data_IF_266205856410
#
_entry.id   IF_266205856410
#
_cell.length_a   1.000
_cell.length_b   1.000
_cell.length_c   1.000
_cell.angle_alpha   90.00
_cell.angle_beta   90.00
_cell.angle_gamma   90.00
#
_symmetry.space_group_name_H-M   'P 1'
#
loop_
_entity.id
_entity.type
_entity.pdbx_description
1 polymer ?
#
# COMPACT_ATOMS: atom_id res chain seq x y z
N UNK A 1 -13.37 8.29 12.36
CA UNK A 1 -14.77 7.62 12.37
C UNK A 1 -14.90 7.11 11.79
N UNK A 2 -14.00 5.95 10.62
CA UNK A 2 -14.55 4.99 9.85
C UNK A 2 -13.77 3.71 10.79
N UNK A 3 -13.94 3.28 12.02
CA UNK A 3 -14.28 2.14 13.01
C UNK A 3 -16.10 2.27 13.65
N UNK A 4 -17.17 2.90 12.85
CA UNK A 4 -18.30 2.39 13.12
C UNK A 4 -18.95 2.43 11.68
N UNK A 5 -19.08 0.90 11.57
CA UNK A 5 -20.04 0.17 10.58
C UNK A 5 -21.34 0.24 10.84
N UNK A 6 -21.72 1.63 9.85
CA UNK A 6 -23.15 1.92 9.71
C UNK A 6 -23.04 2.01 8.15
N UNK A 7 -23.73 1.57 7.75
CA UNK A 7 -24.21 1.83 6.31
C UNK A 7 -24.61 3.24 5.79
N UNK A 8 -25.69 4.32 6.80
CA UNK A 8 -25.61 5.27 6.39
C UNK A 8 -24.64 6.13 6.55
N UNK A 9 -23.81 6.04 7.28
CA UNK A 9 -22.65 6.95 7.65
C UNK A 9 -21.55 6.67 6.53
N UNK A 10 -21.64 5.99 5.92
CA UNK A 10 -20.32 5.87 4.72
C UNK A 10 -20.69 6.52 3.58
N UNK A 11 -22.01 7.04 3.39
CA UNK A 11 -22.12 7.92 2.25
C UNK A 11 -21.82 9.74 2.45
N UNK A 12 -21.90 9.56 4.25
CA UNK A 12 -21.30 11.10 4.49
C UNK A 12 -19.82 11.06 4.85
N UNK A 13 -19.00 10.33 4.55
CA UNK A 13 -17.56 9.74 4.98
C UNK A 13 -16.50 10.32 3.60
N UNK A 14 -17.89 9.94 2.52
CA UNK A 14 -16.48 10.01 1.27
C UNK A 14 -16.05 11.25 0.68
N UNK A 15 -17.06 12.61 0.86
CA UNK A 15 -16.30 13.82 0.59
C UNK A 15 -15.43 13.88 1.67
N UNK A 16 -15.48 14.13 2.86
CA UNK A 16 -14.36 14.38 3.85
C UNK A 16 -12.99 13.08 3.80
N UNK A 17 -13.15 12.29 3.17
CA UNK A 17 -12.58 11.42 3.10
C UNK A 17 -11.19 11.54 1.54
N UNK A 18 -12.19 11.93 0.60
CA UNK A 18 -11.42 12.38 -0.63
C UNK A 18 -10.65 13.51 -0.48
N UNK A 19 -10.68 14.48 0.54
CA UNK A 19 -10.05 15.74 1.21
C UNK A 19 -8.87 15.50 1.91
N UNK A 20 -9.00 14.42 2.65
CA UNK A 20 -8.04 13.41 3.53
C UNK A 20 -6.95 12.68 2.56
N UNK A 21 -7.22 12.25 1.75
CA UNK A 21 -6.50 11.65 0.48
C UNK A 21 -5.31 12.92 0.01
N UNK A 22 -6.33 14.19 -0.17
CA UNK A 22 -5.33 15.44 -0.41
C UNK A 22 -5.25 16.13 0.36
N UNK A 23 -4.54 15.89 1.90
CA UNK A 23 -4.50 16.86 2.56
C UNK A 23 -2.76 17.37 2.54
N UNK A 24 -2.67 18.68 3.10
CA UNK A 24 -1.38 18.25 3.47
C UNK A 24 -0.11 18.12 4.49
N UNK A 25 -0.75 17.19 5.19
CA UNK A 25 -0.27 16.29 6.38
C UNK A 25 -0.29 14.81 6.17
N UNK A 26 1.24 14.84 5.85
CA UNK A 26 1.72 12.89 5.47
C UNK A 26 0.46 11.97 6.44
N UNK A 27 0.37 12.93 7.61
CA UNK A 27 -0.09 11.71 8.94
C UNK A 27 -1.81 11.78 8.16
N UNK A 28 -2.22 12.59 7.81
CA UNK A 28 -3.65 12.48 7.41
C UNK A 28 -3.91 11.03 6.14
N UNK A 29 -2.86 11.84 5.30
CA UNK A 29 -3.45 11.06 4.11
C UNK A 29 -2.54 9.71 4.43
N UNK A 30 -1.55 8.98 5.36
CA UNK A 30 -1.57 8.13 5.04
C UNK A 30 -2.90 7.16 6.11
N UNK A 31 -3.47 7.64 6.92
CA UNK A 31 -4.93 7.04 7.91
C UNK A 31 -5.70 6.90 6.75
N UNK A 32 -5.87 8.25 6.15
CA UNK A 32 -6.97 8.26 5.09
C UNK A 32 -6.88 7.19 3.94
N UNK A 33 -5.44 6.53 3.50
CA UNK A 33 -5.25 5.27 2.27
C UNK A 33 -5.87 4.26 3.26
N UNK A 34 -5.54 3.90 4.87
CA UNK A 34 -5.87 2.63 5.80
C UNK A 34 -7.62 2.77 5.82
N UNK A 35 -8.16 4.11 5.60
CA UNK A 35 -9.87 4.45 6.02
C UNK A 35 -10.21 3.98 4.37
N UNK A 36 -9.46 4.03 3.30
CA UNK A 36 -9.83 3.40 2.14
C UNK A 36 -10.44 1.71 2.06
N UNK A 37 -9.35 1.34 2.47
CA UNK A 37 -9.40 -0.36 3.02
C UNK A 37 -10.77 -0.44 3.94
N UNK A 38 -10.50 0.08 5.03
CA UNK A 38 -11.85 -0.14 5.50
C UNK A 38 -13.26 0.06 4.96
N UNK A 39 -13.30 1.05 4.29
CA UNK A 39 -14.43 1.47 3.63
C UNK A 39 -14.62 0.32 2.31
N UNK A 40 -13.84 -0.80 2.04
CA UNK A 40 -13.96 -1.34 1.04
C UNK A 40 -14.60 -2.64 1.51
N UNK A 41 -13.68 -3.07 2.49
CA UNK A 41 -14.69 -4.17 3.35
C UNK A 41 -15.68 -3.90 3.92
N UNK A 42 -16.30 -2.36 4.32
CA UNK A 42 -17.66 -2.31 4.15
C UNK A 42 -18.60 -2.47 2.85
N UNK A 43 -18.17 -1.82 1.90
CA UNK A 43 -19.02 -1.60 0.64
C UNK A 43 -17.59 -0.91 -0.41
N UNK A 44 -17.94 -2.41 -0.83
CA UNK A 44 -16.84 -2.16 -2.62
C UNK A 44 -16.89 -1.50 -3.54
N UNK A 45 -18.57 -1.95 -3.81
CA UNK A 45 -18.96 -0.75 -4.75
C UNK A 45 -18.79 0.84 -4.60
N UNK A 46 -19.17 1.05 -3.52
CA UNK A 46 -19.04 2.39 -3.18
C UNK A 46 -17.67 3.25 -3.85
N UNK A 47 -16.64 2.52 -3.04
CA UNK A 47 -15.13 2.62 -3.17
C UNK A 47 -14.69 2.81 -4.66
N UNK A 48 -15.13 1.88 -5.84
CA UNK A 48 -14.98 1.82 -7.20
C UNK A 48 -15.65 2.68 -7.82
N UNK A 49 -16.99 2.77 -7.41
CA UNK A 49 -17.86 3.83 -8.29
C UNK A 49 -17.22 5.41 -7.73
N UNK A 50 -16.71 5.72 -6.43
CA UNK A 50 -16.06 6.97 -5.95
C UNK A 50 -14.45 7.30 -6.52
N UNK A 51 -13.95 6.12 -7.17
CA UNK A 51 -12.94 6.45 -7.78
C UNK A 51 -11.79 6.63 -6.85
N UNK A 52 -11.78 6.08 -5.25
CA UNK A 52 -11.18 5.83 -4.07
C UNK A 52 -9.72 4.93 -4.76
N UNK A 53 -9.79 3.61 -5.79
CA UNK A 53 -8.63 3.07 -5.72
C UNK A 53 -7.66 3.92 -6.66
N UNK A 54 -8.17 4.61 -7.76
CA UNK A 54 -7.22 5.76 -8.35
C UNK A 54 -6.19 6.56 -7.29
N UNK A 55 -6.62 6.99 -6.27
CA UNK A 55 -6.79 7.59 -5.11
C UNK A 55 -5.45 7.37 -4.64
N UNK A 56 -5.67 5.83 -4.05
CA UNK A 56 -5.33 5.08 -3.33
C UNK A 56 -3.42 4.79 -4.40
N UNK A 57 -3.78 4.46 -5.67
CA UNK A 57 -2.87 4.75 -6.80
C UNK A 57 -1.98 5.80 -6.75
N UNK A 58 -2.64 6.75 -7.19
CA UNK A 58 -1.71 8.22 -7.41
C UNK A 58 -1.06 8.70 -5.45
N UNK A 59 -1.50 7.92 -4.37
CA UNK A 59 -0.54 7.99 -3.20
C UNK A 59 0.53 7.13 -3.28
N UNK A 60 0.84 6.22 -4.41
CA UNK A 60 1.81 5.50 -4.28
C UNK A 60 2.92 6.18 -5.09
N UNK A 61 2.78 7.14 -5.48
CA UNK A 61 3.83 8.49 -5.87
C UNK A 61 4.08 9.67 -4.81
N UNK A 62 3.48 9.31 -3.91
CA UNK A 62 3.91 10.56 -3.13
C UNK A 62 5.06 10.35 -2.25
N UNK A 63 5.68 11.98 -1.62
CA UNK A 63 6.54 12.22 -1.44
C UNK A 63 7.07 11.72 0.15
N UNK A 64 6.62 11.13 0.73
CA UNK A 64 6.56 10.81 1.79
C UNK A 64 6.43 9.16 1.72
N UNK A 65 7.62 8.50 2.18
CA UNK A 65 7.56 7.04 2.09
C UNK A 65 5.98 6.68 3.12
N UNK A 66 6.24 7.15 4.19
CA UNK A 66 5.26 6.49 5.23
C UNK A 66 3.62 6.43 4.81
N UNK A 67 3.76 7.01 3.80
CA UNK A 67 2.21 7.73 3.16
C UNK A 67 2.42 6.12 1.61
N UNK A 68 3.59 6.24 1.30
CA UNK A 68 3.63 5.39 0.02
C UNK A 68 3.29 3.61 0.98
N UNK A 69 4.17 3.98 1.81
CA UNK A 69 3.55 2.06 2.87
C UNK A 69 2.56 2.09 3.15
N UNK A 70 1.83 2.78 3.19
CA UNK A 70 0.30 2.44 3.75
C UNK A 70 -0.76 2.41 2.98
N UNK A 71 -0.81 3.03 1.28
CA UNK A 71 -0.71 3.60 0.81
C UNK A 71 -1.07 1.58 -0.09
N UNK A 72 -0.29 1.29 -0.28
CA UNK A 72 0.58 -0.33 -0.75
C UNK A 72 -0.14 -0.96 0.11
N UNK A 73 0.18 -1.33 1.35
CA UNK A 73 -0.61 -1.98 2.20
C UNK A 73 -1.78 -2.02 2.05
N UNK A 74 -2.46 -1.14 1.80
CA UNK A 74 -4.14 -0.97 1.57
C UNK A 74 -4.38 -1.28 0.30
N UNK A 75 -3.75 -0.90 -0.93
CA UNK A 75 -3.82 -1.92 -1.49
C UNK A 75 -3.47 -3.82 -2.12
N UNK A 76 -2.79 -3.71 -1.62
CA UNK A 76 -2.87 -4.92 -1.23
C UNK A 76 -3.93 -5.47 -0.53
N UNK A 77 -4.08 -5.56 0.42
CA UNK A 77 -5.17 -5.91 1.04
C UNK A 77 -6.63 -5.62 0.08
N UNK A 78 -6.71 -4.93 -0.18
CA UNK A 78 -7.87 -4.45 -1.41
C UNK A 78 -8.19 -5.70 -2.19
N UNK A 79 -6.58 -5.74 -2.85
CA UNK A 79 -6.43 -6.90 -4.01
C UNK A 79 -6.79 -8.05 -3.63
N UNK A 80 -6.32 -8.63 -2.40
CA UNK A 80 -6.56 -9.56 -1.80
C UNK A 80 -8.01 -10.20 -1.21
N UNK A 81 -8.77 -9.12 -1.14
CA UNK A 81 -10.37 -9.12 -1.16
C UNK A 81 -11.57 -9.11 -2.49
N UNK A 82 -10.56 -8.54 -3.39
CA UNK A 82 -11.51 -8.76 -4.50
C UNK A 82 -11.24 -10.14 -5.10
N UNK A 83 -12.48 -10.58 -5.78
CA UNK A 83 -12.41 -11.73 -6.94
C UNK A 83 -11.76 -11.24 -7.89
N UNK A 84 -11.53 -9.94 -8.57
CA UNK A 84 -10.30 -10.06 -10.14
C UNK A 84 -9.47 -8.88 -9.06
N UNK A 85 -7.96 -9.05 -9.90
CA UNK A 85 -6.82 -8.47 -9.46
C UNK A 85 -7.17 -7.40 -10.06
N UNK A 86 -7.72 -5.76 -8.98
CA UNK A 86 -7.78 -4.86 -9.04
C UNK A 86 -6.66 -3.86 -10.02
N UNK A 87 -5.28 -4.26 -9.31
CA UNK A 87 -4.15 -3.87 -9.56
C UNK A 87 -2.66 -4.88 -9.64
N UNK A 88 -2.49 -4.81 -10.74
CA UNK A 88 -1.46 -5.55 -10.99
C UNK A 88 0.22 -5.08 -10.94
N UNK A 89 0.23 -5.18 -10.01
CA UNK A 89 1.85 -5.13 -9.43
C UNK A 89 2.79 -5.12 -10.82
N UNK A 90 3.69 -3.55 -11.26
CA UNK A 90 4.36 -3.58 -12.78
C UNK A 90 6.26 -3.07 -12.07
N UNK A 91 6.86 -3.41 -13.23
CA UNK A 91 8.22 -3.19 -12.55
C UNK A 91 8.07 -1.59 -12.02
N UNK A 92 8.04 -0.87 -13.04
CA UNK A 92 8.20 0.35 -12.44
C UNK A 92 7.16 0.66 -10.96
N UNK A 93 6.18 0.29 -10.53
CA UNK A 93 5.86 -0.09 -8.89
C UNK A 93 6.64 -0.76 -8.11
N UNK A 94 7.00 -1.29 -8.45
CA UNK A 94 8.11 -2.38 -8.05
C UNK A 94 9.68 -1.34 -7.32
N UNK A 95 10.35 -0.79 -8.63
CA UNK A 95 11.25 -0.03 -8.39
C UNK A 95 11.19 1.53 -7.46
N UNK A 96 9.42 2.11 -7.33
CA UNK A 96 9.08 3.09 -6.44
C UNK A 96 9.04 2.11 -5.35
N UNK A 97 8.58 1.75 -4.96
CA UNK A 97 8.51 0.48 -3.76
C UNK A 97 10.21 0.39 -3.38
N UNK A 98 11.05 -0.32 -3.97
CA UNK A 98 12.69 -0.31 -3.40
C UNK A 98 13.07 0.41 -2.80
N UNK A 99 12.55 1.81 -3.81
CA UNK A 99 13.31 3.18 -3.13
C UNK A 99 12.61 3.65 -1.91
N UNK A 100 11.57 3.39 -1.45
CA UNK A 100 10.73 3.71 -0.59
C UNK A 100 11.62 2.96 0.47
N UNK A 101 11.22 1.50 0.35
CA UNK A 101 11.72 1.00 1.39
C UNK A 101 13.26 1.46 2.04
N UNK A 102 14.02 1.80 1.72
CA UNK A 102 15.13 2.79 2.05
C UNK A 102 15.13 3.69 3.14
N UNK A 103 13.38 4.69 3.21
CA UNK A 103 13.63 5.47 4.11
C UNK A 103 12.25 5.31 4.51
N UNK A 104 11.40 4.20 4.52
CA UNK A 104 10.54 3.89 5.44
C UNK A 104 11.16 3.28 6.90
N UNK A 105 10.11 3.67 7.45
CA UNK A 105 9.85 2.48 9.17
C UNK A 105 9.76 1.35 8.70
N UNK A 106 10.67 0.40 10.22
CA UNK A 106 10.41 -1.08 9.96
C UNK A 106 8.74 -1.65 9.57
N UNK A 107 7.92 -1.20 10.50
CA UNK A 107 6.35 -0.98 9.61
C UNK A 107 6.41 -1.31 8.17
N UNK A 108 6.61 -0.04 7.46
CA UNK A 108 6.77 0.43 6.42
C UNK A 108 7.34 -0.93 5.24
N UNK A 109 8.46 -0.86 5.87
CA UNK A 109 9.23 -2.27 5.59
C UNK A 109 8.99 -3.43 4.93
N UNK A 110 8.16 -3.75 6.34
CA UNK A 110 7.60 -5.15 6.58
C UNK A 110 6.17 -4.89 5.40
N UNK A 111 5.43 -3.95 5.34
CA UNK A 111 4.70 -4.24 4.18
C UNK A 111 5.20 -3.80 2.82
N UNK A 112 6.19 -3.08 2.10
CA UNK A 112 6.48 -3.51 1.07
C UNK A 112 6.79 -4.37 0.82
N UNK A 113 7.82 -5.18 1.57
CA UNK A 113 8.32 -6.55 0.83
C UNK A 113 7.40 -7.60 1.11
N UNK A 114 6.27 -7.57 1.89
CA UNK A 114 5.19 -8.59 1.77
C UNK A 114 4.18 -8.31 0.76
N UNK A 115 3.87 -7.11 -0.23
CA UNK A 115 3.99 -6.44 -1.23
C UNK A 115 4.41 -7.33 -1.97
N UNK A 116 6.19 -7.10 -2.02
CA UNK A 116 6.73 -7.61 -3.29
C UNK A 116 7.33 -9.26 -3.30
N UNK A 117 6.64 -9.51 -2.17
CA UNK A 117 6.92 -11.03 -2.37
C UNK A 117 5.58 -11.72 -3.25
N UNK A 118 4.34 -11.07 -3.65
CA UNK A 118 3.35 -11.14 -4.61
C UNK A 118 3.58 -11.28 -6.06
N UNK A 119 4.73 -10.28 -5.78
CA UNK A 119 5.21 -10.18 -7.44
C UNK A 119 6.11 -11.34 -8.37
N UNK A 120 5.64 -11.45 -9.42
CA UNK A 120 6.70 -12.32 -10.36
C UNK A 120 7.23 -11.36 -11.38
N UNK A 121 8.93 -11.92 -11.08
CA UNK A 121 10.03 -10.61 -12.00
C UNK A 121 9.59 -11.51 -13.48
N UNK A 122 10.09 -10.05 -14.17
CA UNK A 122 9.50 -10.86 -15.93
C UNK A 122 10.95 -11.53 -16.22
N UNK A 123 12.50 -11.17 -15.96
CA UNK A 123 13.32 -11.72 -15.98
C UNK A 123 14.45 -12.14 -15.36
N UNK A 124 14.99 -12.58 -14.97
CA UNK A 124 16.64 -12.58 -14.52
C UNK A 124 17.05 -11.93 -13.88
N UNK A 125 17.44 -10.76 -14.41
CA UNK A 125 18.01 -9.53 -14.47
C UNK A 125 17.60 -8.31 -13.23
N UNK A 126 15.73 -7.61 -13.52
CA UNK A 126 14.93 -7.92 -12.75
C UNK A 126 15.10 -8.74 -11.09
N UNK A 127 15.18 -9.70 -11.07
CA UNK A 127 14.85 -10.68 -9.90
C UNK A 127 15.99 -10.70 -9.23
N UNK A 128 17.06 -10.24 -9.60
CA UNK A 128 18.65 -10.44 -9.66
C UNK A 128 18.62 -8.89 -8.77
N UNK A 129 18.39 -7.89 -9.57
CA UNK A 129 18.09 -6.16 -9.13
C UNK A 129 17.59 -6.36 -7.61
N UNK A 130 15.98 -6.84 -8.03
CA UNK A 130 15.09 -7.09 -6.45
C UNK A 130 15.96 -7.86 -5.47
N UNK A 131 16.76 -8.83 -5.59
CA UNK A 131 17.46 -9.03 -4.59
C UNK A 131 18.64 -8.82 -3.80
N UNK A 132 19.15 -7.98 -4.58
CA UNK A 132 20.35 -6.91 -4.91
C UNK A 132 19.79 -5.77 -3.47
N UNK A 133 18.84 -5.29 -3.62
CA UNK A 133 18.21 -4.56 -2.88
C UNK A 133 17.28 -4.65 -1.76
N UNK A 134 16.87 -6.30 -1.95
CA UNK A 134 16.62 -6.35 -0.14
C UNK A 134 17.62 -6.73 0.30
N UNK A 135 18.50 -7.83 -0.15
CA UNK A 135 19.47 -8.06 0.88
C UNK A 135 20.21 -7.22 1.71
N UNK A 136 20.52 -6.31 1.98
CA UNK A 136 20.86 -5.13 3.20
C UNK A 136 19.64 -5.80 4.23
N UNK A 137 18.77 -5.98 3.59
CA UNK A 137 17.01 -6.02 5.22
C UNK A 137 17.81 -7.23 6.21
N UNK A 138 18.46 -8.08 5.55
CA UNK A 138 18.35 -9.78 6.35
C UNK A 138 19.42 -9.34 7.53
N UNK A 139 20.03 -7.87 7.89
CA UNK A 139 20.81 -7.60 8.81
C UNK A 139 19.97 -6.74 9.77
N UNK A 140 19.11 -6.78 9.56
CA UNK A 140 17.97 -5.97 10.30
C UNK A 140 17.78 -6.62 11.34
N UNK A 141 17.37 -5.60 12.67
CA UNK A 141 17.41 -5.87 14.18
C UNK A 141 15.94 -6.13 14.15
N UNK A 142 14.89 -5.80 13.65
CA UNK A 142 13.72 -6.77 13.52
C UNK A 142 13.72 -7.59 12.83
N UNK A 143 13.19 -8.93 13.48
CA UNK A 143 12.86 -10.00 13.05
C UNK A 143 11.81 -10.01 11.28
N UNK A 144 10.49 -9.29 11.85
CA UNK A 144 9.76 -8.96 11.25
C UNK A 144 10.16 -8.62 9.39
N UNK A 145 11.38 -7.71 9.36
CA UNK A 145 11.79 -7.00 8.38
C UNK A 145 12.73 -8.10 7.57
N UNK A 146 13.39 -9.18 8.54
CA UNK A 146 14.29 -10.64 8.37
C UNK A 146 13.57 -11.34 7.31
N UNK A 147 11.90 -11.56 8.12
CA UNK A 147 11.48 -12.61 7.95
C UNK A 147 10.82 -12.16 6.37
N UNK A 148 10.25 -10.84 6.04
CA UNK A 148 9.49 -10.65 5.12
C UNK A 148 10.69 -10.52 4.25
N UNK A 149 12.11 -10.09 4.16
CA UNK A 149 12.66 -10.12 2.81
C UNK A 149 13.24 -11.72 3.03
N UNK A 150 13.33 -12.52 3.84
CA UNK A 150 13.49 -13.84 3.06
C UNK A 150 12.24 -14.57 2.32
N UNK A 151 11.03 -14.10 2.45
CA UNK A 151 9.98 -13.99 1.53
C UNK A 151 10.09 -14.17 0.11
N UNK A 152 10.64 -12.64 -0.14
CA UNK A 152 11.31 -12.22 -1.56
C UNK A 152 12.38 -13.18 -2.55
#
# INVERSE_FOLDING_TARGET
MGCIRVDKITEYLCDPLRKCLKDEDPYVRKTAAVCVVKLYDINAELVEDQGFLDQLKELMSDSNPMVVANAVAALTEINEMSPKPLMEMNSQTVNKLLTALNECTEWGQVFILDSLANYIPKDEREAQSICERVCPRLAHANAAVVLSAVKV
#
